data_IF_321781131579
#
_entry.id   IF_321781131579
#
_cell.length_a   1.000
_cell.length_b   1.000
_cell.length_c   1.000
_cell.angle_alpha   90.00
_cell.angle_beta   90.00
_cell.angle_gamma   90.00
#
_symmetry.space_group_name_H-M   'P 1'
#
loop_
_entity.id
_entity.type
_entity.pdbx_description
1 polymer ?
#
# COMPACT_ATOMS: atom_id res chain seq x y z
N UNK A 1 8.37 -15.02 10.17
CA UNK A 1 7.90 -14.87 9.54
C UNK A 1 7.42 -13.93 9.74
N UNK A 2 7.42 -12.84 9.71
CA UNK A 2 6.58 -12.10 9.76
C UNK A 2 6.23 -10.98 8.92
N UNK A 3 6.70 -11.03 7.93
CA UNK A 3 5.70 -10.15 6.95
C UNK A 3 5.27 -10.65 5.85
N UNK A 4 4.57 -11.39 6.73
CA UNK A 4 3.32 -12.00 5.43
C UNK A 4 2.35 -10.74 5.27
N UNK A 5 2.56 -10.19 3.58
CA UNK A 5 1.33 -9.29 3.11
C UNK A 5 0.69 -9.89 2.38
N UNK A 6 -0.35 -10.76 3.04
CA UNK A 6 -1.24 -11.25 2.55
C UNK A 6 -2.62 -10.98 2.06
N UNK A 7 -2.75 -9.63 2.14
CA UNK A 7 -3.61 -8.46 1.11
C UNK A 7 -3.19 -7.71 0.34
N UNK A 8 -1.91 -7.78 -0.19
CA UNK A 8 -1.39 -6.99 -1.26
C UNK A 8 -1.25 -8.13 -2.34
N UNK A 9 -2.28 -7.50 -3.30
CA UNK A 9 -2.56 -9.01 -4.63
C UNK A 9 -1.98 -7.96 -6.25
N UNK A 10 -1.33 -8.69 -6.63
CA UNK A 10 -1.48 -8.41 -8.13
C UNK A 10 -1.83 -9.16 -8.97
N UNK A 11 -2.96 -8.60 -9.93
CA UNK A 11 -3.80 -9.29 -10.77
C UNK A 11 -4.12 -8.20 -11.92
N UNK A 12 -3.43 -9.19 -12.80
CA UNK A 12 -3.58 -8.14 -14.17
C UNK A 12 -4.50 -7.29 -15.11
N UNK A 13 -5.83 -7.77 -14.51
CA UNK A 13 -7.02 -7.87 -14.74
C UNK A 13 -7.69 -6.74 -13.64
N UNK A 14 -6.74 -6.57 -12.78
CA UNK A 14 -7.44 -4.94 -11.60
C UNK A 14 -6.38 -4.03 -12.11
N UNK A 15 -6.29 -2.95 -12.38
CA UNK A 15 -5.64 -1.25 -12.47
C UNK A 15 -4.26 -2.06 -13.16
N UNK A 16 -4.17 -2.69 -14.24
CA UNK A 16 -3.23 -3.26 -14.96
C UNK A 16 -2.22 -4.02 -14.04
N UNK A 17 -2.69 -4.66 -13.15
CA UNK A 17 -1.50 -5.49 -12.66
C UNK A 17 -0.82 -4.96 -11.68
N UNK A 18 -1.16 -3.24 -11.04
CA UNK A 18 -0.72 -2.86 -10.11
C UNK A 18 -1.10 -3.83 -9.03
N UNK A 19 -0.09 -3.34 -7.69
CA UNK A 19 -0.38 -3.80 -6.72
C UNK A 19 -1.38 -3.16 -5.57
N UNK A 20 -2.25 -3.88 -5.15
CA UNK A 20 -3.75 -3.50 -4.96
C UNK A 20 -3.99 -4.05 -3.61
N UNK A 21 -4.89 -3.66 -2.76
CA UNK A 21 -5.54 -4.21 -1.74
C UNK A 21 -6.27 -5.57 -1.62
N UNK A 22 -6.30 -6.52 -1.48
CA UNK A 22 -7.13 -7.61 -1.72
C UNK A 22 -8.27 -7.36 -2.78
N UNK A 23 -7.42 -7.25 -4.09
CA UNK A 23 -7.89 -7.24 -5.20
C UNK A 23 -9.10 -6.17 -5.45
N UNK A 24 -9.10 -5.56 -4.35
CA UNK A 24 -9.71 -3.67 -4.68
C UNK A 24 -9.31 -3.31 -5.70
N UNK A 25 -9.96 -1.91 -6.31
CA UNK A 25 -9.43 -1.18 -6.84
C UNK A 25 -8.62 -0.38 -6.18
N UNK A 26 -8.26 -0.37 -5.45
CA UNK A 26 -7.23 0.61 -4.74
C UNK A 26 -6.08 0.21 -4.60
N UNK A 27 -5.27 0.97 -5.23
CA UNK A 27 -3.71 0.79 -5.38
C UNK A 27 -3.16 1.06 -4.05
N UNK A 28 -1.75 0.07 -3.95
CA UNK A 28 -1.25 0.33 -2.95
C UNK A 28 -0.18 1.68 -2.88
N UNK A 29 -0.19 2.48 -4.22
CA UNK A 29 0.25 3.41 -4.58
C UNK A 29 -0.78 4.85 -3.82
N UNK A 30 -1.90 4.78 -4.01
CA UNK A 30 -2.75 5.26 -3.96
C UNK A 30 -3.15 5.62 -1.98
N UNK A 31 -3.13 4.75 -1.57
CA UNK A 31 -2.96 4.74 -0.13
C UNK A 31 -1.62 5.56 0.50
N UNK A 32 -0.15 5.27 -0.68
CA UNK A 32 0.35 5.54 0.24
C UNK A 32 0.68 7.15 -0.31
N UNK A 33 0.06 7.45 -1.36
CA UNK A 33 -0.08 8.91 -1.89
C UNK A 33 -0.83 9.59 -0.60
N UNK A 34 -2.07 8.93 -0.11
CA UNK A 34 -2.86 9.63 0.90
C UNK A 34 -2.16 9.93 2.03
N UNK A 35 -1.35 8.80 2.66
CA UNK A 35 -0.60 8.99 3.63
C UNK A 35 0.92 10.48 3.37
N UNK A 36 1.21 10.14 2.20
CA UNK A 36 2.31 11.44 2.12
C UNK A 36 1.27 12.81 2.40
N UNK A 37 -0.27 13.09 1.92
CA UNK A 37 -0.74 13.97 2.31
C UNK A 37 -0.68 14.55 3.73
N UNK A 38 -0.59 13.58 4.48
CA UNK A 38 -1.17 14.18 5.85
C UNK A 38 -2.31 13.35 6.30
N UNK A 39 -2.82 12.23 5.56
CA UNK A 39 -4.13 11.37 6.22
C UNK A 39 -3.81 10.57 7.36
N UNK A 40 -4.46 10.65 8.50
CA UNK A 40 -4.04 9.69 9.03
C UNK A 40 -5.30 8.17 8.90
N UNK A 41 -4.70 6.92 9.37
CA UNK A 41 -5.46 5.95 8.85
C UNK A 41 -7.01 5.82 8.82
N UNK A 42 -7.34 6.35 10.38
CA UNK A 42 -9.12 6.77 10.11
C UNK A 42 -9.30 7.31 9.54
N UNK A 43 -8.57 8.74 8.77
CA UNK A 43 -9.08 9.52 7.56
C UNK A 43 -9.28 8.91 6.30
N UNK A 44 -8.35 7.57 5.98
CA UNK A 44 -8.42 7.23 4.48
C UNK A 44 -9.79 6.09 5.24
N UNK A 45 -9.49 5.66 6.42
CA UNK A 45 -10.85 4.65 6.37
C UNK A 45 -12.41 5.15 5.79
N UNK A 46 -12.16 6.35 6.43
CA UNK A 46 -13.72 6.99 6.29
C UNK A 46 -14.28 7.46 4.72
N UNK A 47 -13.03 7.84 3.94
CA UNK A 47 -12.92 7.63 2.65
C UNK A 47 -13.22 6.33 1.91
N UNK A 48 -12.37 5.44 2.05
CA UNK A 48 -12.22 3.64 1.28
C UNK A 48 -13.08 3.17 2.55
N UNK A 49 -14.25 2.86 3.18
CA UNK A 49 -14.78 2.30 3.93
C UNK A 49 -14.38 0.57 3.91
N UNK A 50 -14.03 0.51 2.41
CA UNK A 50 -13.73 -0.96 2.35
C UNK A 50 -12.30 -1.35 2.48
N UNK A 51 -11.73 -0.77 3.28
CA UNK A 51 -10.49 -0.45 3.73
C UNK A 51 -10.39 -0.72 5.71
N UNK A 52 -9.55 -1.62 6.04
CA UNK A 52 -9.31 -1.59 7.15
C UNK A 52 -8.02 -1.18 8.03
N UNK A 53 -7.71 -1.05 9.17
CA UNK A 53 -6.19 -0.54 9.71
C UNK A 53 -4.87 -1.57 9.00
N UNK A 54 -5.54 -3.01 8.66
CA UNK A 54 -4.18 -3.84 8.62
C UNK A 54 -4.29 -3.61 7.25
N UNK A 55 -5.50 -3.30 6.66
CA UNK A 55 -4.89 -3.17 4.69
C UNK A 55 -3.96 -2.20 4.41
N UNK A 56 -4.05 -0.46 5.73
CA UNK A 56 -3.22 -0.01 5.26
C UNK A 56 -2.14 0.24 6.04
N UNK A 57 -1.88 -1.13 6.80
CA UNK A 57 -0.37 -1.13 7.21
C UNK A 57 0.35 -2.13 6.27
N UNK A 58 -0.22 -2.73 5.81
CA UNK A 58 0.33 -3.63 4.43
C UNK A 58 0.54 -3.25 3.42
N UNK A 59 -0.33 -2.29 2.94
CA UNK A 59 0.05 -1.50 1.65
C UNK A 59 1.70 -0.70 2.40
N UNK A 60 1.44 0.23 3.49
CA UNK A 60 2.85 0.94 3.54
C UNK A 60 4.06 0.12 3.67
N UNK A 61 3.85 -0.90 4.17
CA UNK A 61 4.93 -1.99 4.34
C UNK A 61 5.30 -2.98 3.40
N UNK A 62 4.39 -3.00 1.98
CA UNK A 62 5.11 -3.15 1.19
C UNK A 62 5.72 -2.32 0.15
N UNK A 63 5.36 -1.22 0.64
CA UNK A 63 6.13 0.06 -0.44
C UNK A 63 7.48 0.09 0.44
N UNK A 64 7.62 -0.26 1.59
CA UNK A 64 8.96 0.25 2.54
C UNK A 64 9.62 -0.83 1.87
N UNK A 65 8.56 -1.70 1.94
CA UNK A 65 10.07 -2.97 1.40
C UNK A 65 10.76 -2.49 -0.16
N UNK A 66 9.66 -2.07 -1.34
CA UNK A 66 10.14 -1.27 -2.05
C UNK A 66 11.02 -0.63 -2.44
N UNK A 67 10.79 0.16 -1.77
CA UNK A 67 11.79 1.49 -1.52
C UNK A 67 13.03 0.84 -0.79
N UNK A 68 13.28 -0.37 -0.08
CA UNK A 68 14.23 0.02 0.22
C UNK A 68 14.97 -1.18 -0.80
N UNK A 69 14.65 -1.54 -1.91
CA UNK A 69 15.08 -2.57 -2.91
C UNK A 69 15.76 -1.64 -3.64
N UNK A 70 15.58 -0.40 -3.57
CA UNK A 70 15.97 0.75 -4.52
C UNK A 70 16.73 1.79 -4.16
N UNK A 71 16.95 1.81 -2.62
CA UNK A 71 17.54 2.52 -2.08
C UNK A 71 18.87 2.92 -2.75
N UNK A 72 19.57 3.64 -2.90
CA UNK A 72 20.77 4.15 -3.47
C UNK A 72 21.84 4.38 -2.19
N UNK A 73 23.05 4.06 -2.31
CA UNK A 73 23.77 4.72 -1.43
C UNK A 73 24.32 6.18 -1.10
N UNK A 74 24.10 6.86 -1.71
CA UNK A 74 24.34 7.62 -2.42
C UNK A 74 24.39 8.35 -1.01
N UNK A 75 23.34 8.20 -0.64
CA UNK A 75 23.42 8.98 0.61
C UNK A 75 23.14 10.15 0.03
N UNK A 76 23.36 9.97 -0.33
CA UNK A 76 23.28 10.93 -0.82
C UNK A 76 22.85 11.12 -0.61
#
# INVERSE_FOLDING_TARGET
VANRLDRITQNPNVLAGRATVRGLRISVAHIVNLVANGLTAAEIIADLPDLDAEDIRQALAYASALAEDQVYPNGG
#
